data_IF_609117650224
#
_entry.id   IF_609117650224
#
_cell.length_a   1.000
_cell.length_b   1.000
_cell.length_c   1.000
_cell.angle_alpha   90.00
_cell.angle_beta   90.00
_cell.angle_gamma   90.00
#
_symmetry.space_group_name_H-M   'P 1'
#
loop_
_entity.id
_entity.type
_entity.pdbx_description
1 polymer ?
#
# COMPACT_ATOMS: atom_id res chain seq x y z
N UNK A 1 -22.80 -7.24 26.69
CA UNK A 1 -20.96 -6.85 26.24
C UNK A 1 -20.75 -5.75 27.27
N UNK A 2 -19.82 -5.72 27.68
CA UNK A 2 -19.36 -5.33 29.22
C UNK A 2 -18.27 -4.33 28.63
N UNK A 3 -18.45 -3.11 29.14
CA UNK A 3 -17.87 -1.94 28.07
C UNK A 3 -16.04 -2.09 29.07
N UNK A 4 -15.75 -2.67 29.94
CA UNK A 4 -14.60 -2.40 30.53
C UNK A 4 -13.17 -3.80 29.34
N UNK A 5 -14.10 -4.11 28.58
CA UNK A 5 -13.12 -4.69 27.38
C UNK A 5 -13.43 -4.14 26.14
N UNK A 6 -12.90 -3.00 25.82
CA UNK A 6 -12.74 -2.17 24.53
C UNK A 6 -11.13 -1.93 24.70
N UNK A 7 -10.49 -2.47 23.06
CA UNK A 7 -8.97 -2.55 22.95
C UNK A 7 -9.31 -1.25 22.10
N UNK A 8 -9.76 -0.28 22.04
CA UNK A 8 -9.86 1.07 21.59
C UNK A 8 -10.66 2.36 22.23
N UNK A 9 -9.55 2.32 23.55
CA UNK A 9 -9.63 3.69 24.19
C UNK A 9 -8.99 4.96 23.37
N UNK A 10 -9.17 6.28 23.74
CA UNK A 10 -8.89 7.22 23.07
C UNK A 10 -7.60 7.44 22.73
N UNK A 11 -6.61 6.72 22.45
CA UNK A 11 -5.22 6.80 22.39
C UNK A 11 -4.30 5.81 21.03
N UNK A 12 -5.51 4.36 20.83
CA UNK A 12 -5.01 3.77 19.65
C UNK A 12 -5.79 3.51 18.68
N UNK A 13 -5.70 4.36 17.61
CA UNK A 13 -5.82 4.03 15.90
C UNK A 13 -7.04 4.10 15.43
N UNK A 14 -6.90 4.66 14.47
CA UNK A 14 -7.47 5.34 13.46
C UNK A 14 -8.72 4.58 12.44
N UNK A 15 -9.99 4.73 12.29
CA UNK A 15 -10.22 4.13 11.67
C UNK A 15 -10.20 4.15 9.86
N UNK A 16 -9.07 3.80 9.91
CA UNK A 16 -8.73 3.29 8.54
C UNK A 16 -9.44 1.67 7.46
N UNK A 17 -10.55 2.01 7.71
CA UNK A 17 -11.34 1.33 7.04
C UNK A 17 -12.04 2.42 5.46
N UNK A 18 -11.94 3.41 5.77
CA UNK A 18 -12.28 4.25 4.75
C UNK A 18 -11.71 4.62 3.76
N UNK A 19 -10.22 4.35 3.59
CA UNK A 19 -9.10 4.71 2.44
C UNK A 19 -8.78 3.35 1.97
N UNK A 20 -9.58 2.35 2.28
CA UNK A 20 -9.22 1.06 0.82
C UNK A 20 -10.12 1.32 0.01
N UNK A 21 -8.83 1.58 -1.10
CA UNK A 21 -9.37 2.00 -2.56
C UNK A 21 -10.00 0.25 -2.85
N UNK A 22 -11.65 0.43 -2.92
CA UNK A 22 -12.01 -0.60 -4.13
C UNK A 22 -12.94 -0.03 -4.98
N UNK A 23 -12.22 0.58 -5.98
CA UNK A 23 -12.58 0.68 -7.65
C UNK A 23 -11.56 -0.25 -8.26
N UNK A 24 -11.91 -1.49 -8.09
CA UNK A 24 -11.44 -2.24 -9.04
C UNK A 24 -12.38 -3.42 -9.96
N UNK A 25 -13.62 -2.99 -9.96
CA UNK A 25 -14.68 -3.74 -10.07
C UNK A 25 -15.45 -3.65 -11.21
N UNK A 26 -15.55 -2.52 -11.67
CA UNK A 26 -16.51 -1.91 -12.11
C UNK A 26 -15.82 -2.02 -13.57
N UNK A 27 -14.49 -1.74 -13.92
CA UNK A 27 -13.69 -1.41 -15.05
C UNK A 27 -14.32 -2.88 -15.98
N UNK A 28 -14.54 -3.93 -15.20
CA UNK A 28 -14.26 -5.67 -15.78
C UNK A 28 -15.93 -6.02 -16.08
N UNK A 29 -16.79 -5.40 -15.62
CA UNK A 29 -18.12 -5.30 -15.91
C UNK A 29 -19.29 -4.66 -16.98
N UNK A 30 -18.51 -5.47 -18.09
CA UNK A 30 -19.51 -4.94 -19.45
C UNK A 30 -20.02 -5.73 -20.25
N UNK A 31 -20.99 -6.39 -19.72
CA UNK A 31 -21.98 -7.09 -20.86
C UNK A 31 -23.19 -6.45 -20.99
N UNK A 32 -23.27 -5.13 -21.69
CA UNK A 32 -24.41 -4.20 -21.97
C UNK A 32 -23.97 -4.15 -23.72
N UNK A 33 -24.85 -4.69 -24.38
CA UNK A 33 -24.73 -4.78 -25.56
C UNK A 33 -24.99 -3.42 -26.27
N UNK A 34 -25.37 -2.58 -25.55
CA UNK A 34 -26.10 -1.10 -26.33
C UNK A 34 -24.89 0.10 -26.06
N UNK A 35 -24.14 0.30 -24.95
CA UNK A 35 -23.43 0.87 -25.35
C UNK A 35 -21.64 0.70 -25.70
N UNK A 36 -20.98 1.52 -26.61
CA UNK A 36 -20.09 1.10 -27.12
C UNK A 36 -18.99 1.39 -26.48
N UNK A 37 -18.45 -0.13 -26.23
CA UNK A 37 -17.15 -0.70 -25.62
C UNK A 37 -16.65 0.08 -25.12
N UNK A 38 -17.02 0.08 -23.62
CA UNK A 38 -15.63 0.39 -22.45
C UNK A 38 -14.08 -0.02 -22.76
N UNK A 39 -13.03 0.81 -22.89
CA UNK A 39 -11.30 0.64 -23.10
C UNK A 39 -11.72 -0.93 -22.05
N UNK A 40 -11.53 -2.10 -22.82
CA UNK A 40 -10.95 -3.21 -21.67
C UNK A 40 -9.49 -2.95 -20.82
N UNK A 41 -9.35 -2.76 -19.54
CA UNK A 41 -8.26 -2.63 -18.91
C UNK A 41 -7.09 -3.45 -19.52
N UNK A 42 -7.37 -5.21 -19.96
CA UNK A 42 -6.43 -5.74 -20.44
C UNK A 42 -6.23 -5.56 -21.73
N UNK A 43 -6.76 -4.85 -22.26
CA UNK A 43 -6.42 -4.61 -24.27
C UNK A 43 -5.28 -4.15 -24.35
N UNK A 44 -4.46 -5.01 -24.93
CA UNK A 44 -3.31 -4.36 -25.30
C UNK A 44 -1.79 -5.48 -25.10
N UNK A 45 -0.42 -5.25 -24.79
CA UNK A 45 0.58 -5.85 -24.47
C UNK A 45 0.39 -5.93 -22.88
N UNK A 46 0.90 -6.89 -22.28
CA UNK A 46 1.44 -6.97 -21.29
C UNK A 46 2.23 -6.00 -20.17
N UNK A 47 2.20 -5.58 -19.37
CA UNK A 47 3.04 -4.49 -18.81
C UNK A 47 4.43 -5.21 -17.96
N UNK A 48 4.26 -6.52 -18.64
CA UNK A 48 5.59 -7.42 -18.07
C UNK A 48 6.84 -6.33 -18.13
N UNK A 49 7.19 -5.70 -17.32
CA UNK A 49 9.19 -5.23 -17.32
C UNK A 49 10.00 -6.57 -16.77
N UNK A 50 10.75 -6.72 -18.16
CA UNK A 50 12.24 -7.60 -17.38
C UNK A 50 12.16 -7.28 -16.02
N UNK A 51 12.36 -8.32 -14.86
CA UNK A 51 12.91 -8.08 -14.07
C UNK A 51 14.09 -7.45 -13.41
N UNK A 52 15.10 -7.19 -14.81
CA UNK A 52 16.16 -6.46 -14.49
C UNK A 52 16.05 -5.23 -14.42
N UNK A 53 14.95 -4.69 -15.22
CA UNK A 53 14.62 -3.25 -15.13
C UNK A 53 13.84 -2.91 -14.01
N UNK A 54 12.93 -3.26 -13.72
CA UNK A 54 11.88 -3.29 -12.55
C UNK A 54 13.35 -3.04 -11.09
N UNK A 55 14.16 -3.79 -11.33
CA UNK A 55 15.32 -4.05 -10.36
C UNK A 55 16.25 -2.96 -10.07
N UNK A 56 16.57 -2.31 -11.35
CA UNK A 56 17.52 -1.28 -11.95
C UNK A 56 16.48 0.22 -11.86
N UNK A 57 15.45 0.27 -11.45
CA UNK A 57 14.68 1.62 -11.27
C UNK A 57 14.08 1.80 -10.26
N UNK A 58 13.93 0.51 -9.11
CA UNK A 58 13.69 0.49 -7.83
C UNK A 58 14.65 -0.03 -7.39
N UNK A 59 15.92 0.36 -7.64
CA UNK A 59 16.89 0.61 -6.87
C UNK A 59 17.38 1.71 -5.89
N UNK A 60 17.33 2.82 -6.20
CA UNK A 60 17.40 4.23 -5.55
C UNK A 60 16.31 4.30 -4.33
N UNK A 61 15.20 3.84 -5.03
CA UNK A 61 14.00 3.70 -3.42
C UNK A 61 14.49 2.37 -2.84
N UNK A 62 14.80 1.17 -2.68
CA UNK A 62 15.43 0.71 -2.01
C UNK A 62 16.88 0.83 -0.78
N UNK A 63 17.64 1.82 -1.92
CA UNK A 63 18.79 1.73 -1.17
C UNK A 63 18.37 3.09 -0.31
N UNK A 64 17.63 4.40 -0.55
CA UNK A 64 17.42 5.14 0.54
C UNK A 64 16.38 5.06 1.84
N UNK A 65 15.35 3.70 1.61
CA UNK A 65 14.67 2.92 2.53
C UNK A 65 15.33 2.19 3.67
N UNK A 66 16.65 1.94 2.94
CA UNK A 66 17.50 1.22 3.79
C UNK A 66 18.30 1.99 4.81
N UNK A 67 18.63 3.30 4.40
CA UNK A 67 18.89 4.16 4.77
C UNK A 67 18.36 5.12 6.17
N UNK A 68 17.39 5.32 5.19
CA UNK A 68 15.72 5.40 6.10
C UNK A 68 15.80 4.80 7.78
N UNK A 69 15.46 3.59 7.85
CA UNK A 69 15.18 2.43 8.68
C UNK A 69 16.41 2.56 9.67
N UNK A 70 17.59 2.85 8.69
CA UNK A 70 18.53 2.61 10.47
C UNK A 70 19.51 3.78 11.24
N UNK A 71 17.98 5.19 10.39
CA UNK A 71 18.35 6.50 11.18
C UNK A 71 17.41 6.77 11.80
N UNK A 72 15.95 5.46 11.71
CA UNK A 72 14.99 5.94 12.44
C UNK A 72 15.35 4.99 13.97
N UNK A 73 16.28 3.49 13.57
CA UNK A 73 16.56 2.39 14.34
C UNK A 73 17.87 3.64 15.75
N UNK A 74 18.22 4.67 14.96
CA UNK A 74 19.05 5.13 15.67
C UNK A 74 18.17 6.35 16.41
N UNK A 75 17.58 6.87 16.05
CA UNK A 75 16.90 7.89 16.44
C UNK A 75 15.41 7.36 17.77
N UNK A 76 15.22 6.41 17.66
CA UNK A 76 14.56 5.73 18.25
C UNK A 76 15.60 4.87 19.59
N UNK A 77 16.56 4.79 19.16
CA UNK A 77 17.39 4.56 20.62
C UNK A 77 17.87 5.86 21.07
N UNK A 78 18.40 6.56 20.31
CA UNK A 78 18.39 8.28 21.14
C UNK A 78 17.24 8.84 22.15
N UNK A 79 16.15 8.52 21.31
CA UNK A 79 15.15 9.43 22.03
C UNK A 79 14.87 8.23 23.37
N UNK A 80 14.32 6.96 23.25
CA UNK A 80 13.52 6.24 23.56
C UNK A 80 14.46 5.27 24.51
N UNK A 81 15.69 5.50 24.56
CA UNK A 81 16.62 4.86 25.34
C UNK A 81 16.27 3.78 25.64
N UNK A 82 16.08 2.09 24.26
CA UNK A 82 15.51 0.92 24.05
C UNK A 82 17.01 0.70 23.59
N UNK A 83 17.31 0.04 24.49
CA UNK A 83 18.88 -0.84 24.48
C UNK A 83 17.92 -2.65 24.66
N UNK A 84 18.44 -3.05 23.70
CA UNK A 84 17.42 -4.40 23.24
C UNK A 84 16.33 -5.16 24.05
#
# INVERSE_FOLDING_TARGET
>A
MDPSNDPGGPADRESCGRCSFSTVVDAVSTDDPEHESPHDPFEGGHIEVEERDLRLVSAPAVVAGRLGRRLDDLAERLIYGRED
#
